data_IF_194610469387
#
_entry.id   IF_194610469387
#
_cell.length_a   1.000
_cell.length_b   1.000
_cell.length_c   1.000
_cell.angle_alpha   90.00
_cell.angle_beta   90.00
_cell.angle_gamma   90.00
#
_symmetry.space_group_name_H-M   'P 1'
#
loop_
_entity.id
_entity.type
_entity.pdbx_description
1 polymer ?
#
# COMPACT_ATOMS: atom_id res chain seq x y z
N UNK A 1 23.07 25.04 26.51
CA UNK A 1 23.73 23.17 25.29
C UNK A 1 23.31 23.80 24.12
N UNK A 2 23.92 23.96 23.62
CA UNK A 2 23.82 24.35 21.84
C UNK A 2 23.05 22.75 21.40
N UNK A 3 22.19 22.48 21.02
CA UNK A 3 21.85 21.80 20.10
C UNK A 3 23.37 21.26 19.20
N UNK A 4 24.17 20.04 19.90
CA UNK A 4 25.32 19.73 19.04
C UNK A 4 24.48 18.94 17.38
N UNK A 5 25.36 19.08 16.64
CA UNK A 5 25.33 18.95 15.38
C UNK A 5 25.90 17.33 15.83
N UNK A 6 24.74 16.57 15.15
CA UNK A 6 24.85 14.86 15.71
C UNK A 6 25.87 13.96 14.75
N UNK A 7 26.39 14.69 13.87
CA UNK A 7 27.82 14.94 12.92
C UNK A 7 27.45 14.30 11.27
N UNK A 8 25.69 13.97 11.04
CA UNK A 8 25.11 13.85 10.01
C UNK A 8 24.70 14.74 9.25
N UNK A 9 25.39 16.00 8.93
CA UNK A 9 24.96 17.14 8.06
C UNK A 9 25.14 16.99 6.30
N UNK A 10 24.57 17.15 5.89
CA UNK A 10 24.51 16.95 4.51
C UNK A 10 23.78 15.50 4.23
N UNK A 11 23.77 14.71 4.63
CA UNK A 11 23.31 13.00 4.59
C UNK A 11 22.34 13.10 3.94
N UNK A 12 22.07 12.61 2.60
CA UNK A 12 20.51 12.22 1.92
C UNK A 12 20.13 10.63 2.14
N UNK A 13 18.95 10.15 1.62
CA UNK A 13 18.74 9.39 1.33
C UNK A 13 20.20 8.23 0.45
N UNK A 14 20.64 8.44 -0.26
CA UNK A 14 21.63 8.25 -0.92
C UNK A 14 22.98 7.59 0.17
N UNK A 15 23.36 8.48 0.72
CA UNK A 15 24.44 8.16 1.61
C UNK A 15 24.49 7.17 2.43
N UNK A 16 23.24 6.62 2.94
CA UNK A 16 22.57 5.64 3.75
C UNK A 16 23.39 4.33 2.80
N UNK A 17 23.20 4.64 1.64
CA UNK A 17 23.78 3.15 0.34
C UNK A 17 25.70 3.29 0.71
N UNK A 18 26.25 4.28 1.04
CA UNK A 18 27.65 4.36 0.51
C UNK A 18 28.17 3.83 2.23
N UNK A 19 28.80 2.94 2.36
CA UNK A 19 29.55 2.49 3.39
C UNK A 19 30.46 2.91 3.92
N UNK A 20 31.25 3.18 3.56
CA UNK A 20 32.74 4.58 3.42
C UNK A 20 32.18 5.94 3.82
N UNK A 21 31.14 6.25 2.98
CA UNK A 21 30.79 7.51 3.70
C UNK A 21 30.09 7.74 5.40
N UNK A 22 29.24 6.90 5.51
CA UNK A 22 28.79 6.30 6.84
C UNK A 22 30.62 5.87 7.69
N UNK A 23 30.83 5.22 7.50
CA UNK A 23 32.16 4.87 8.55
C UNK A 23 32.38 6.44 8.83
N UNK A 24 33.22 6.73 7.42
CA UNK A 24 34.02 8.38 7.47
C UNK A 24 33.61 9.29 8.92
N UNK A 25 32.03 9.21 8.80
CA UNK A 25 31.19 10.19 9.30
C UNK A 25 31.03 9.53 11.12
N UNK A 26 30.76 8.10 11.50
CA UNK A 26 31.04 8.00 12.55
C UNK A 26 32.20 8.01 13.20
N UNK A 27 33.47 7.64 12.52
CA UNK A 27 34.61 8.03 12.98
C UNK A 27 35.09 9.21 13.18
N UNK A 28 34.27 10.15 12.57
CA UNK A 28 34.49 11.40 12.78
C UNK A 28 33.73 11.85 14.05
N UNK A 29 32.87 11.46 14.75
CA UNK A 29 32.29 11.60 15.87
C UNK A 29 30.88 11.65 15.77
N UNK A 30 30.11 11.49 14.63
CA UNK A 30 28.82 11.41 14.06
C UNK A 30 27.89 10.67 15.10
N UNK A 31 27.09 10.65 15.63
CA UNK A 31 26.22 10.28 16.73
C UNK A 31 25.64 9.15 16.34
N UNK A 32 25.85 7.93 16.36
CA UNK A 32 25.23 6.61 16.07
C UNK A 32 23.45 6.10 16.22
N UNK A 33 22.97 6.79 17.66
CA UNK A 33 22.10 7.20 18.33
C UNK A 33 21.01 8.12 17.85
N UNK A 34 21.67 9.61 17.26
CA UNK A 34 20.69 10.45 16.50
C UNK A 34 20.73 11.03 15.30
N UNK A 35 19.29 11.27 14.62
CA UNK A 35 19.79 11.72 13.34
C UNK A 35 18.50 13.16 12.88
N UNK A 36 18.59 13.54 13.73
CA UNK A 36 17.34 14.57 13.60
C UNK A 36 16.72 14.23 14.71
N UNK A 37 15.10 13.92 14.11
CA UNK A 37 13.91 13.63 14.63
C UNK A 37 14.06 11.61 14.89
N UNK A 38 15.22 11.11 14.06
CA UNK A 38 14.86 9.48 13.79
C UNK A 38 16.24 9.20 14.37
N UNK A 39 16.66 7.72 14.32
CA UNK A 39 17.51 6.85 14.70
C UNK A 39 18.35 6.41 13.51
N UNK A 40 19.54 6.66 13.22
CA UNK A 40 20.51 6.26 12.00
C UNK A 40 20.20 4.83 11.52
N UNK A 41 20.30 4.09 12.64
CA UNK A 41 20.17 2.09 12.17
C UNK A 41 18.92 2.09 11.54
N UNK A 42 17.69 2.92 11.84
CA UNK A 42 16.45 2.89 11.56
C UNK A 42 16.17 3.33 9.83
N UNK A 43 17.10 4.29 9.58
CA UNK A 43 17.41 4.89 8.26
C UNK A 43 18.40 3.94 7.24
N UNK A 44 19.21 3.16 8.15
CA UNK A 44 19.73 2.27 7.42
C UNK A 44 19.56 0.92 6.91
N UNK A 45 18.37 0.78 7.86
CA UNK A 45 17.69 -0.55 7.65
C UNK A 45 16.50 -0.41 6.43
N UNK A 46 15.98 1.00 6.17
CA UNK A 46 15.42 1.18 5.35
C UNK A 46 15.83 1.39 4.08
N UNK A 47 16.66 2.57 4.18
CA UNK A 47 17.65 3.05 2.50
C UNK A 47 19.01 2.27 2.46
N UNK A 48 19.49 1.56 3.01
CA UNK A 48 20.51 1.72 3.53
C UNK A 48 21.26 -0.19 2.80
N UNK A 49 22.63 -0.30 3.16
CA UNK A 49 23.19 -1.47 2.44
C UNK A 49 23.41 -2.22 3.85
N UNK A 50 23.36 -3.73 3.26
CA UNK A 50 23.99 -4.80 4.91
C UNK A 50 25.17 -4.07 5.71
N UNK A 51 26.21 -3.53 4.97
CA UNK A 51 27.28 -3.36 5.81
C UNK A 51 27.07 -1.81 6.71
N UNK A 52 26.32 -1.37 5.89
CA UNK A 52 26.05 0.14 6.90
C UNK A 52 25.18 0.00 7.73
N UNK A 53 24.16 -0.58 8.07
CA UNK A 53 23.62 -1.82 8.95
C UNK A 53 24.40 -2.38 10.36
N UNK A 54 25.61 -2.88 9.47
CA UNK A 54 25.95 -4.30 10.29
C UNK A 54 27.02 -2.55 11.16
N UNK A 55 27.64 -1.74 10.72
CA UNK A 55 28.52 -1.00 11.42
C UNK A 55 27.73 0.17 11.94
N UNK A 56 26.58 0.86 12.00
CA UNK A 56 26.19 0.96 12.74
C UNK A 56 25.35 0.46 14.18
N UNK A 57 25.19 -0.90 13.48
CA UNK A 57 24.55 -1.56 14.69
C UNK A 57 25.57 -2.16 16.24
N UNK A 58 27.43 -2.27 15.39
CA UNK A 58 28.19 -1.98 16.17
C UNK A 58 28.62 -1.04 16.93
N UNK A 59 27.69 -0.10 16.71
CA UNK A 59 27.84 1.55 17.67
C UNK A 59 26.84 1.56 18.23
N UNK A 60 25.64 1.41 18.00
CA UNK A 60 24.64 1.56 19.59
C UNK A 60 24.52 1.00 20.57
N UNK A 61 24.29 1.72 21.56
CA UNK A 61 24.01 0.65 22.49
C UNK A 61 22.91 -0.62 22.73
N UNK A 62 21.92 -0.04 22.15
CA UNK A 62 20.99 -1.05 21.94
C UNK A 62 20.34 -1.34 20.49
N UNK A 63 20.34 -2.66 20.23
CA UNK A 63 20.19 -2.78 18.54
C UNK A 63 18.61 -3.04 18.18
N UNK A 64 18.07 -2.98 19.60
CA UNK A 64 16.28 -3.04 19.39
C UNK A 64 15.15 -1.71 19.84
N UNK A 65 16.42 -0.53 20.03
CA UNK A 65 15.75 0.38 20.17
C UNK A 65 15.05 0.82 19.62
N UNK A 66 13.71 1.48 20.11
CA UNK A 66 12.63 1.60 19.25
C UNK A 66 12.94 2.99 18.36
N UNK A 67 11.86 3.56 17.59
CA UNK A 67 12.04 4.85 17.14
C UNK A 67 10.23 4.78 16.58
N UNK A 68 9.68 5.98 16.92
CA UNK A 68 8.26 5.49 16.29
C UNK A 68 7.41 4.58 17.34
N UNK A 69 7.73 3.50 17.92
CA UNK A 69 7.23 1.81 18.43
C UNK A 69 7.50 0.93 17.63
N UNK A 70 8.52 1.37 16.77
CA UNK A 70 9.10 -0.06 16.02
C UNK A 70 10.56 -0.15 16.06
N UNK A 71 10.75 -1.21 16.25
CA UNK A 71 12.90 -1.67 15.93
C UNK A 71 12.96 -1.24 14.60
N UNK A 72 14.49 -1.21 14.45
CA UNK A 72 15.38 -0.95 13.00
C UNK A 72 14.59 -2.50 12.42
N UNK A 73 14.68 -3.65 12.97
CA UNK A 73 14.61 -5.20 12.28
C UNK A 73 13.00 -5.16 11.82
N UNK A 74 12.37 -4.24 12.33
CA UNK A 74 10.68 -3.74 11.87
C UNK A 74 10.81 -3.59 10.66
N UNK A 75 11.42 -2.41 10.98
CA UNK A 75 11.58 -1.29 9.43
C UNK A 75 11.97 -2.31 8.24
N UNK A 76 13.41 -2.80 8.54
CA UNK A 76 14.01 -3.80 7.52
C UNK A 76 12.85 -4.65 6.45
N UNK A 77 12.06 -5.52 7.46
CA UNK A 77 11.35 -6.77 7.42
C UNK A 77 9.88 -5.90 6.41
N UNK A 78 9.66 -4.37 6.71
CA UNK A 78 8.27 -4.06 6.36
C UNK A 78 8.55 -3.87 4.80
N UNK A 79 10.05 -3.25 5.02
CA UNK A 79 10.32 -2.16 3.77
C UNK A 79 11.16 -3.23 2.59
N UNK A 80 10.85 -5.11 3.12
CA UNK A 80 11.02 -5.87 2.33
C UNK A 80 12.98 -6.08 1.73
N UNK A 81 13.59 -5.81 3.12
CA UNK A 81 15.26 -5.66 2.59
C UNK A 81 15.61 -6.67 3.58
N UNK A 82 15.77 -7.81 3.02
CA UNK A 82 15.94 -9.72 3.53
C UNK A 82 17.52 -9.08 4.33
N UNK A 83 18.42 -8.53 2.87
CA UNK A 83 19.86 -8.68 3.86
C UNK A 83 20.07 -7.68 4.99
N UNK A 84 19.64 -6.62 5.03
CA UNK A 84 19.59 -5.08 6.07
C UNK A 84 18.84 -6.16 7.62
N UNK A 85 17.71 -6.98 7.24
CA UNK A 85 17.01 -8.11 8.73
C UNK A 85 18.16 -8.81 9.09
N UNK A 86 18.89 -9.55 7.82
CA UNK A 86 19.98 -10.22 8.30
C UNK A 86 21.35 -9.92 9.51
N UNK A 87 21.55 -9.04 8.77
CA UNK A 87 22.40 -7.93 9.27
C UNK A 87 22.25 -7.34 10.59
N UNK A 88 21.22 -6.97 10.81
CA UNK A 88 20.33 -6.97 12.60
C UNK A 88 20.24 -8.01 13.47
N UNK A 89 19.71 -8.85 12.79
CA UNK A 89 19.23 -10.28 13.88
C UNK A 89 20.84 -11.11 13.87
N UNK A 90 21.98 -11.07 12.65
CA UNK A 90 23.14 -11.29 13.50
C UNK A 90 24.41 -10.46 14.20
N UNK A 91 23.70 -9.06 14.49
CA UNK A 91 23.65 -7.98 15.08
C UNK A 91 23.48 -8.29 17.00
N UNK A 92 22.11 -8.94 16.96
CA UNK A 92 21.23 -9.54 18.35
C UNK A 92 20.30 -8.70 18.18
N UNK A 93 19.54 -8.50 16.82
CA UNK A 93 18.29 -7.71 16.91
C UNK A 93 17.29 -8.82 17.13
N UNK A 94 16.30 -9.15 18.02
CA UNK A 94 15.34 -9.93 18.56
C UNK A 94 14.10 -9.93 16.71
N UNK A 95 13.94 -10.84 16.17
CA UNK A 95 13.40 -11.25 15.23
C UNK A 95 11.60 -11.00 15.76
N UNK A 96 11.61 -11.77 16.78
CA UNK A 96 10.31 -12.69 17.25
C UNK A 96 9.63 -11.06 18.42
N UNK A 97 10.79 -10.17 18.67
CA UNK A 97 9.65 -8.99 19.51
C UNK A 97 8.62 -8.40 19.14
N UNK A 98 7.42 -8.37 19.79
CA UNK A 98 6.10 -8.04 19.01
C UNK A 98 6.20 -6.36 19.30
N UNK A 99 5.05 -5.94 18.16
CA UNK A 99 5.65 -4.63 17.96
C UNK A 99 4.05 -3.99 17.16
N UNK A 100 3.43 -3.30 16.52
CA UNK A 100 1.93 -3.38 16.23
C UNK A 100 1.13 -3.98 15.64
N UNK A 101 0.63 -3.63 16.20
CA UNK A 101 -1.10 -5.54 16.02
C UNK A 101 -0.50 -6.21 16.86
N UNK A 102 0.37 -6.54 17.56
CA UNK A 102 0.98 -7.97 18.13
C UNK A 102 1.99 -8.61 17.10
N UNK A 103 2.11 -8.06 16.17
CA UNK A 103 2.80 -8.78 15.23
C UNK A 103 4.82 -8.31 15.48
N UNK A 104 5.69 -9.48 15.18
CA UNK A 104 6.64 -9.48 15.07
C UNK A 104 7.78 -9.16 13.61
N UNK A 105 8.46 -8.75 13.68
CA UNK A 105 8.86 -8.79 11.87
C UNK A 105 9.20 -9.80 11.50
N UNK A 106 9.98 -11.19 12.45
CA UNK A 106 9.67 -12.60 12.22
C UNK A 106 8.10 -13.45 12.01
N UNK A 107 7.56 -12.94 12.44
CA UNK A 107 5.70 -13.46 12.67
C UNK A 107 5.28 -12.93 11.01
N UNK A 108 5.54 -11.63 10.72
CA UNK A 108 5.08 -10.88 9.70
C UNK A 108 6.01 -11.51 8.55
N UNK A 109 7.01 -11.75 8.36
CA UNK A 109 8.39 -12.65 7.76
C UNK A 109 7.25 -14.00 6.92
N UNK A 110 6.65 -14.57 7.97
CA UNK A 110 6.01 -16.06 7.86
C UNK A 110 5.20 -15.52 6.74
N UNK A 111 4.24 -14.16 6.84
CA UNK A 111 3.32 -14.04 5.70
C UNK A 111 3.66 -13.51 4.55
N UNK A 112 5.03 -12.91 4.20
CA UNK A 112 5.86 -12.16 3.17
C UNK A 112 6.55 -13.26 2.15
N UNK A 113 7.04 -12.52 1.18
CA UNK A 113 7.77 -13.29 0.27
C UNK A 113 9.06 -14.09 0.62
N UNK A 114 9.26 -13.21 2.39
CA UNK A 114 10.63 -14.23 2.49
C UNK A 114 10.32 -15.39 3.78
N UNK A 115 9.38 -16.04 3.90
CA UNK A 115 9.14 -16.67 5.44
C UNK A 115 10.19 -17.57 5.98
N UNK A 116 10.71 -18.10 5.00
CA UNK A 116 11.99 -18.28 5.87
C UNK A 116 13.55 -17.46 6.31
N UNK A 117 13.26 -15.93 6.43
CA UNK A 117 14.08 -15.37 6.71
C UNK A 117 14.69 -15.66 8.21
N UNK A 118 14.02 -16.25 8.91
CA UNK A 118 14.34 -16.51 10.33
C UNK A 118 14.27 -17.84 11.05
N UNK A 119 14.84 -18.45 11.67
CA UNK A 119 14.44 -19.62 12.21
C UNK A 119 13.40 -19.18 13.27
N UNK A 120 12.30 -20.16 13.04
CA UNK A 120 10.94 -19.81 13.92
C UNK A 120 10.79 -20.49 15.31
N UNK A 121 10.61 -20.15 16.57
CA UNK A 121 10.58 -20.34 17.16
C UNK A 121 9.48 -21.93 17.57
N UNK A 122 9.54 -22.62 18.72
CA UNK A 122 8.43 -23.20 19.26
C UNK A 122 7.25 -22.50 19.13
N UNK A 123 5.89 -23.49 18.76
CA UNK A 123 4.45 -22.31 19.22
C UNK A 123 4.57 -20.89 18.17
N UNK A 124 5.43 -20.22 17.36
CA UNK A 124 5.18 -19.36 16.66
C UNK A 124 4.68 -20.07 15.25
N UNK A 125 3.47 -19.22 14.53
CA UNK A 125 2.86 -19.76 13.36
C UNK A 125 1.77 -18.92 13.07
N UNK A 126 1.55 -18.84 12.08
CA UNK A 126 0.31 -18.34 11.04
C UNK A 126 -0.98 -19.10 11.58
N UNK A 127 -1.94 -18.14 12.10
CA UNK A 127 -3.23 -19.04 11.83
C UNK A 127 -3.41 -19.82 10.89
N UNK A 128 -4.93 -20.36 10.28
CA UNK A 128 -5.00 -20.49 9.06
C UNK A 128 -5.48 -19.58 8.57
N UNK A 129 -6.69 -18.27 9.09
CA UNK A 129 -7.29 -17.29 8.59
C UNK A 129 -6.25 -16.48 7.84
N UNK A 130 -4.77 -16.01 9.01
CA UNK A 130 -3.77 -15.35 8.16
C UNK A 130 -2.90 -15.55 7.22
N UNK A 131 -2.79 -17.01 7.31
CA UNK A 131 -2.53 -17.78 6.18
C UNK A 131 -2.61 -17.87 4.68
N UNK A 132 -4.52 -18.41 4.95
CA UNK A 132 -5.19 -17.90 3.52
C UNK A 132 -5.69 -16.45 3.22
N UNK A 133 -5.19 -15.38 4.13
CA UNK A 133 -4.77 -13.73 3.67
C UNK A 133 -3.50 -13.97 3.05
N UNK A 134 -2.47 -14.24 3.27
CA UNK A 134 -1.31 -14.46 2.61
C UNK A 134 -1.36 -14.46 1.31
N UNK A 135 -1.90 -15.97 0.86
CA UNK A 135 -2.20 -16.44 -0.23
C UNK A 135 -2.75 -15.92 -0.99
N UNK A 136 -4.08 -15.23 -0.96
CA UNK A 136 -4.52 -14.61 -1.47
C UNK A 136 -4.48 -13.66 -1.94
N UNK A 137 -3.32 -12.48 -1.17
CA UNK A 137 -3.21 -11.53 -0.89
C UNK A 137 -1.65 -11.91 -2.61
N UNK A 138 -0.62 -12.71 -2.31
CA UNK A 138 0.04 -12.74 -3.24
C UNK A 138 -0.82 -13.32 -4.89
N UNK A 139 -1.85 -14.33 -4.25
CA UNK A 139 -2.81 -14.35 -6.21
C UNK A 139 -3.00 -13.32 -7.10
N UNK A 140 -3.86 -12.35 -5.86
CA UNK A 140 -4.40 -11.19 -6.31
C UNK A 140 -3.38 -10.16 -7.12
N UNK A 141 -2.30 -9.81 -5.96
CA UNK A 141 -0.84 -8.88 -6.78
C UNK A 141 -0.61 -9.84 -7.63
N UNK A 142 -0.46 -11.10 -8.38
CA UNK A 142 -0.04 -11.41 -9.50
C UNK A 142 -0.86 -11.55 -10.35
N UNK A 143 -2.26 -11.59 -10.02
CA UNK A 143 -3.36 -11.69 -10.99
C UNK A 143 -3.46 -9.93 -11.97
N UNK A 144 -3.20 -9.33 -10.84
CA UNK A 144 -3.65 -7.65 -11.06
C UNK A 144 -2.08 -7.43 -12.12
N UNK A 145 -0.74 -7.47 -11.76
CA UNK A 145 0.18 -7.08 -12.08
C UNK A 145 0.65 -6.36 -11.90
N UNK A 146 1.94 -5.40 -12.47
CA UNK A 146 2.38 -4.25 -12.98
C UNK A 146 1.99 -3.57 -13.78
N UNK A 147 0.84 -2.16 -13.76
CA UNK A 147 0.98 -1.19 -14.54
C UNK A 147 1.01 0.39 -14.05
N UNK A 148 1.00 1.19 -14.58
CA UNK A 148 1.12 2.66 -14.44
C UNK A 148 -0.27 2.85 -14.25
N UNK A 149 -0.68 3.49 -12.87
CA UNK A 149 -2.25 3.72 -12.70
C UNK A 149 -2.16 5.12 -11.78
N UNK A 150 -1.21 5.75 -12.14
CA UNK A 150 -1.73 7.48 -11.34
C UNK A 150 -2.22 8.61 -12.53
N UNK A 151 -3.54 9.13 -11.92
CA UNK A 151 -4.26 9.70 -12.13
C UNK A 151 -5.71 8.55 -12.15
N UNK A 152 -5.77 7.46 -12.05
CA UNK A 152 -6.72 6.00 -12.18
C UNK A 152 -8.03 6.36 -11.02
N UNK A 153 -9.27 6.72 -11.23
CA UNK A 153 -9.94 6.35 -10.19
C UNK A 153 -10.72 4.79 -10.10
N UNK A 154 -10.75 4.75 -9.00
CA UNK A 154 -11.76 3.15 -9.00
C UNK A 154 -12.52 3.01 -7.89
N UNK A 155 -13.64 2.21 -8.12
CA UNK A 155 -14.95 2.06 -7.12
C UNK A 155 -14.66 0.23 -7.31
N UNK A 156 -14.00 -0.71 -6.84
CA UNK A 156 -14.45 -2.18 -5.92
C UNK A 156 -16.41 -2.34 -5.21
N UNK A 157 -16.79 -2.85 -5.81
CA UNK A 157 -18.21 -2.97 -5.19
C UNK A 157 -18.25 -4.54 -4.74
N UNK A 158 -18.93 -4.64 -4.11
CA UNK A 158 -19.05 -6.01 -3.31
C UNK A 158 -20.22 -6.76 -4.09
N UNK A 159 -20.04 -7.77 -4.31
CA UNK A 159 -21.63 -9.17 -4.34
C UNK A 159 -22.62 -8.23 -5.35
N UNK A 160 -21.98 -7.14 -6.29
CA UNK A 160 -23.24 -6.83 -7.42
C UNK A 160 -22.15 -6.99 -8.68
N UNK A 161 -23.20 -7.42 -9.78
CA UNK A 161 -22.57 -7.51 -11.37
C UNK A 161 -22.54 -6.20 -12.12
N UNK A 162 -21.75 -5.61 -13.03
CA UNK A 162 -22.02 -4.50 -13.80
C UNK A 162 -22.85 -3.97 -14.27
N UNK A 163 -24.26 -5.03 -14.35
CA UNK A 163 -25.74 -4.59 -14.73
C UNK A 163 -26.38 -4.46 -13.90
N UNK A 164 -26.12 -4.93 -12.70
CA UNK A 164 -26.56 -3.97 -11.05
C UNK A 164 -26.12 -2.53 -10.75
N UNK A 165 -24.56 -2.46 -10.66
CA UNK A 165 -24.04 -1.44 -10.97
C UNK A 165 -24.26 -0.11 -11.68
N UNK A 166 -24.47 -0.47 -12.99
CA UNK A 166 -25.03 0.74 -13.87
C UNK A 166 -26.47 1.00 -13.35
N UNK A 167 -27.22 0.24 -13.39
CA UNK A 167 -28.68 0.65 -12.24
C UNK A 167 -28.58 1.36 -11.82
N UNK A 168 -28.23 0.96 -10.61
CA UNK A 168 -27.75 1.67 -8.96
C UNK A 168 -27.22 3.02 -9.39
N UNK A 169 -25.90 3.34 -10.37
CA UNK A 169 -25.79 4.49 -10.87
C UNK A 169 -26.89 5.88 -11.48
N UNK A 170 -27.86 4.45 -12.39
CA UNK A 170 -28.89 5.23 -13.21
C UNK A 170 -28.18 5.87 -14.47
N UNK A 171 -26.51 5.02 -14.80
CA UNK A 171 -25.65 5.39 -15.67
C UNK A 171 -26.80 5.24 -17.24
N UNK A 172 -26.05 5.94 -18.20
CA UNK A 172 -26.74 5.67 -19.89
C UNK A 172 -25.63 4.75 -20.58
N UNK A 173 -25.52 3.78 -21.62
CA UNK A 173 -24.51 3.61 -22.72
C UNK A 173 -24.00 4.66 -23.31
N UNK A 174 -22.58 4.55 -23.05
CA UNK A 174 -22.19 5.78 -23.65
C UNK A 174 -21.99 5.41 -25.28
N UNK A 175 -21.52 6.99 -25.86
CA UNK A 175 -21.67 6.62 -27.45
C UNK A 175 -19.65 5.97 -27.67
N UNK A 176 -19.97 4.69 -28.59
CA UNK A 176 -18.80 3.87 -29.17
C UNK A 176 -17.98 4.88 -29.34
N UNK A 177 -17.80 5.28 -30.39
CA UNK A 177 -17.16 7.05 -30.86
C UNK A 177 -16.11 7.39 -29.96
N UNK A 178 -17.40 7.87 -28.95
CA UNK A 178 -17.08 8.78 -28.36
C UNK A 178 -15.97 8.38 -27.18
N UNK A 179 -16.10 7.19 -26.71
CA UNK A 179 -16.01 6.55 -25.79
C UNK A 179 -14.00 5.92 -25.57
N UNK A 180 -14.66 5.63 -27.49
CA UNK A 180 -13.19 5.27 -27.67
C UNK A 180 -12.17 6.05 -28.24
N UNK A 181 -12.49 7.46 -28.45
CA UNK A 181 -11.83 8.60 -29.04
C UNK A 181 -11.40 8.86 -27.33
N UNK A 182 -11.81 9.01 -25.84
CA UNK A 182 -11.47 9.56 -24.93
C UNK A 182 -10.56 8.49 -24.11
N UNK A 183 -10.44 6.92 -24.16
CA UNK A 183 -9.54 5.87 -24.21
C UNK A 183 -8.55 6.06 -25.18
N UNK A 184 -8.12 6.57 -26.43
CA UNK A 184 -7.08 6.79 -27.54
C UNK A 184 -6.47 8.53 -26.79
N UNK A 185 -6.92 9.35 -26.49
CA UNK A 185 -6.13 10.18 -25.77
C UNK A 185 -7.20 11.00 -25.11
N UNK A 186 -7.21 11.17 -23.63
CA UNK A 186 -8.40 11.59 -22.66
C UNK A 186 -8.00 13.11 -22.67
N UNK A 187 -6.84 13.51 -22.64
CA UNK A 187 -6.12 14.87 -22.92
C UNK A 187 -6.41 15.61 -23.64
N UNK A 188 -6.97 15.23 -24.95
CA UNK A 188 -7.48 16.02 -26.26
C UNK A 188 -9.09 16.49 -26.18
N UNK A 189 -9.53 15.79 -25.07
CA UNK A 189 -11.24 15.99 -24.92
C UNK A 189 -10.87 17.00 -23.58
N UNK A 190 -12.18 17.99 -23.08
CA UNK A 190 -12.59 19.15 -21.53
C UNK A 190 -12.49 17.99 -20.75
N UNK A 191 -12.01 17.93 -19.54
CA UNK A 191 -12.21 17.41 -17.96
C UNK A 191 -13.83 17.40 -17.85
N UNK A 192 -14.78 18.30 -17.91
CA UNK A 192 -15.99 18.12 -17.89
C UNK A 192 -16.93 17.26 -18.47
N UNK A 193 -16.11 17.17 -19.59
CA UNK A 193 -16.89 16.30 -20.96
C UNK A 193 -16.86 14.53 -20.60
N UNK A 194 -15.13 14.31 -20.15
CA UNK A 194 -15.25 13.18 -19.80
C UNK A 194 -14.88 12.39 -18.51
N UNK A 195 -15.23 13.58 -17.54
CA UNK A 195 -15.09 13.44 -16.10
C UNK A 195 -16.85 11.87 -15.98
N UNK A 196 -17.43 12.48 -16.50
CA UNK A 196 -19.06 11.59 -16.09
C UNK A 196 -18.76 10.13 -17.39
N UNK A 197 -17.51 9.97 -18.02
CA UNK A 197 -17.69 8.53 -18.70
C UNK A 197 -16.35 7.40 -17.68
N UNK A 198 -17.22 6.05 -17.48
CA UNK A 198 -16.55 5.51 -16.77
C UNK A 198 -16.87 3.69 -17.33
N UNK A 199 -15.78 3.50 -17.09
CA UNK A 199 -15.75 1.72 -17.32
C UNK A 199 -16.09 0.77 -16.56
N UNK A 200 -17.49 -0.18 -16.39
CA UNK A 200 -17.92 -1.12 -15.15
C UNK A 200 -17.45 -2.31 -15.78
N UNK A 201 -17.05 -3.47 -15.12
CA UNK A 201 -16.75 -4.75 -15.20
C UNK A 201 -16.98 -5.76 -14.18
N UNK A 202 -17.55 -6.95 -14.64
CA UNK A 202 -17.78 -7.78 -13.68
C UNK A 202 -16.78 -8.49 -13.11
N UNK A 203 -16.45 -8.98 -12.07
CA UNK A 203 -14.96 -9.99 -11.82
C UNK A 203 -15.96 -10.43 -10.54
N UNK A 204 -15.03 -11.92 -10.65
CA UNK A 204 -15.58 -12.97 -9.02
C UNK A 204 -15.59 -12.26 -7.91
N UNK A 205 -16.95 -12.11 -7.22
CA UNK A 205 -17.14 -11.14 -6.11
C UNK A 205 -17.25 -10.20 -6.07
N UNK A 206 -17.78 -9.55 -7.11
CA UNK A 206 -18.33 -8.34 -7.47
C UNK A 206 -17.85 -7.83 -8.63
N UNK A 207 -18.09 -6.04 -9.30
CA UNK A 207 -17.88 -5.68 -9.92
C UNK A 207 -16.74 -4.51 -9.40
N UNK A 208 -16.00 -3.71 -10.45
CA UNK A 208 -15.09 -2.38 -10.57
C UNK A 208 -15.32 -1.73 -11.15
N UNK A 209 -15.93 -0.23 -11.22
CA UNK A 209 -16.34 0.40 -11.80
C UNK A 209 -15.05 1.57 -11.53
N UNK A 210 -14.36 1.74 -13.04
CA UNK A 210 -12.92 2.35 -13.75
C UNK A 210 -13.11 3.50 -13.97
N UNK A 211 -11.90 4.46 -13.97
CA UNK A 211 -11.60 5.70 -14.84
C UNK A 211 -10.25 5.70 -15.13
N UNK A 212 -9.53 5.31 -15.99
CA UNK A 212 -7.91 5.80 -16.13
C UNK A 212 -7.51 7.17 -16.02
N UNK A 213 -8.49 7.86 -16.17
CA UNK A 213 -7.81 9.56 -16.41
C UNK A 213 -8.78 10.52 -15.37
N UNK A 214 -9.02 10.26 -14.85
CA UNK A 214 -9.97 10.75 -13.30
C UNK A 214 -11.09 9.96 -12.36
N UNK A 215 -11.04 11.00 -11.39
CA UNK A 215 -11.66 10.19 -10.15
C UNK A 215 -12.83 10.12 -10.08
N UNK A 216 -13.27 10.38 -10.95
CA UNK A 216 -15.73 10.20 -11.20
C UNK A 216 -15.63 8.64 -10.25
N UNK A 217 -14.92 7.72 -10.46
CA UNK A 217 -15.38 6.54 -9.75
C UNK A 217 -15.34 6.42 -7.94
N UNK A 218 -14.56 7.12 -7.20
CA UNK A 218 -14.22 7.40 -5.80
C UNK A 218 -15.53 8.87 -5.30
N UNK A 219 -16.13 9.37 -6.10
CA UNK A 219 -16.22 10.64 -5.47
C UNK A 219 -18.22 9.88 -5.09
N UNK A 220 -18.48 10.76 -3.82
CA UNK A 220 -20.10 10.18 -2.88
C UNK A 220 -21.06 9.76 -3.84
N UNK A 221 -21.12 10.78 -4.75
CA UNK A 221 -22.49 10.81 -6.09
C UNK A 221 -21.99 8.95 -6.11
N UNK A 222 -21.11 8.48 -6.47
CA UNK A 222 -21.16 6.96 -7.10
C UNK A 222 -20.91 5.71 -5.99
N UNK A 223 -19.81 6.25 -5.30
CA UNK A 223 -20.19 5.26 -4.11
C UNK A 223 -21.33 4.73 -3.54
N UNK A 224 -22.00 5.87 -2.69
CA UNK A 224 -23.38 6.02 -2.16
C UNK A 224 -24.43 4.70 -2.63
N UNK A 225 -24.29 5.15 -4.12
CA UNK A 225 -25.44 4.43 -4.45
C UNK A 225 -25.09 2.86 -5.22
N UNK A 226 -23.70 2.66 -5.08
CA UNK A 226 -23.18 1.46 -5.33
C UNK A 226 -22.88 0.89 -4.13
N UNK A 227 -22.93 1.39 -2.87
CA UNK A 227 -22.97 0.31 -2.09
C UNK A 227 -23.63 0.21 -1.21
N UNK A 228 -25.67 0.28 -2.09
CA UNK A 228 -26.72 -0.26 -1.17
C UNK A 228 -26.70 -1.32 -1.27
N UNK A 229 -27.05 -2.01 0.26
CA UNK A 229 -26.88 -3.19 0.81
C UNK A 229 -25.72 -3.74 0.72
N UNK A 230 -24.43 -2.70 0.56
CA UNK A 230 -23.01 -3.93 0.52
C UNK A 230 -22.30 -3.07 0.46
N UNK A 231 -20.58 -3.01 0.42
CA UNK A 231 -19.40 -2.49 0.90
C UNK A 231 -18.60 -2.13 -0.75
N UNK A 232 -18.77 -0.82 -0.60
CA UNK A 232 -17.35 -0.13 -1.55
C UNK A 232 -16.11 0.15 -1.09
N UNK A 233 -15.52 0.21 -1.85
CA UNK A 233 -13.92 0.83 -1.35
C UNK A 233 -13.10 1.68 -3.28
N UNK A 234 -13.70 2.70 -2.98
CA UNK A 234 -12.96 4.11 -3.81
C UNK A 234 -11.83 4.44 -3.61
N UNK A 235 -10.91 4.58 -4.69
CA UNK A 235 -9.89 4.80 -4.82
C UNK A 235 -9.21 5.33 -5.81
N UNK A 236 -8.54 6.99 -5.52
CA UNK A 236 -8.09 7.77 -6.64
C UNK A 236 -6.67 7.74 -6.25
N UNK A 237 -6.17 7.26 -7.61
CA UNK A 237 -4.47 7.06 -7.98
C UNK A 237 -4.14 8.54 -7.88
N UNK A 238 -3.94 9.72 -6.93
CA UNK A 238 -4.06 11.30 -7.46
C UNK A 238 -2.48 11.45 -7.68
N UNK A 239 -2.14 11.82 -8.85
CA UNK A 239 -0.50 12.24 -9.24
C UNK A 239 0.04 13.02 -8.41
N UNK A 240 -0.66 13.94 -7.47
CA UNK A 240 -0.04 15.06 -7.02
C UNK A 240 0.30 15.01 -5.36
N UNK A 241 -0.74 13.74 -4.44
CA UNK A 241 -0.39 13.57 -3.76
C UNK A 241 -0.75 12.06 -2.70
N UNK A 242 -0.49 11.19 -4.18
CA UNK A 242 -0.73 9.76 -3.65
C UNK A 242 -1.64 9.02 -3.83
N UNK A 243 -1.80 8.13 -3.58
CA UNK A 243 -3.50 7.38 -3.19
C UNK A 243 -4.54 7.66 -1.80
N UNK A 244 -5.47 7.76 -2.65
CA UNK A 244 -6.52 7.82 -1.79
C UNK A 244 -7.57 7.34 -1.86
N UNK A 245 -8.31 6.85 -0.34
CA UNK A 245 -9.03 6.02 -0.36
C UNK A 245 -10.08 6.11 0.37
N UNK A 246 -11.11 6.05 0.05
CA UNK A 246 -12.71 5.84 0.59
C UNK A 246 -13.62 4.74 0.93
N UNK A 247 -14.31 4.57 2.12
CA UNK A 247 -15.16 3.23 2.35
C UNK A 247 -16.61 3.62 2.30
N UNK A 248 -17.60 3.31 1.64
CA UNK A 248 -18.89 3.31 1.61
C UNK A 248 -19.52 1.83 1.82
N UNK A 249 -20.04 2.12 2.83
CA UNK A 249 -21.39 0.56 3.67
C UNK A 249 -22.79 1.38 3.60
N UNK A 250 -23.73 0.38 3.31
CA UNK A 250 -24.63 0.64 2.99
C UNK A 250 -25.85 2.29 2.57
N UNK A 251 -24.81 2.54 1.28
CA UNK A 251 -25.04 3.91 1.39
C UNK A 251 -25.18 5.28 1.61
N UNK A 252 -23.45 4.60 2.77
CA UNK A 252 -23.29 5.43 3.49
C UNK A 252 -21.60 5.81 3.41
N UNK A 253 -21.11 7.27 3.35
CA UNK A 253 -19.21 6.89 3.60
C UNK A 253 -19.16 6.84 4.97
N UNK A 254 -18.74 5.89 5.51
CA UNK A 254 -17.93 5.59 6.82
C UNK A 254 -16.41 5.42 6.31
N UNK A 255 -15.48 5.61 6.01
CA UNK A 255 -13.93 6.34 5.95
C UNK A 255 -13.55 6.91 4.91
N UNK A 256 -13.17 8.17 4.97
CA UNK A 256 -12.74 8.89 4.02
C UNK A 256 -10.78 9.15 4.15
N UNK A 257 -10.30 10.01 3.55
CA UNK A 257 -8.71 10.02 3.32
C UNK A 257 -8.02 8.81 4.07
N UNK A 258 -8.13 7.71 3.18
CA UNK A 258 -7.98 6.20 3.67
C UNK A 258 -6.48 6.52 2.88
N UNK A 259 -5.07 5.70 2.95
CA UNK A 259 -4.08 5.30 1.74
C UNK A 259 -3.92 3.81 1.58
N UNK A 260 -4.75 3.28 0.62
CA UNK A 260 -4.72 2.46 -0.01
C UNK A 260 -3.55 2.02 -0.61
N UNK A 261 -2.85 0.46 0.15
CA UNK A 261 -1.44 0.53 -0.20
C UNK A 261 0.08 1.10 0.20
N UNK A 262 -0.60 2.05 1.43
CA UNK A 262 0.32 2.50 2.38
C UNK A 262 0.60 1.57 3.35
N UNK A 263 1.86 2.15 4.51
CA UNK A 263 2.30 0.85 5.41
C UNK A 263 1.78 0.80 6.57
N UNK A 264 2.02 0.20 7.61
CA UNK A 264 1.51 -0.46 8.51
C UNK A 264 1.35 0.86 9.64
N UNK A 265 0.39 1.50 10.13
CA UNK A 265 -0.13 2.63 10.82
C UNK A 265 0.05 2.15 12.67
N UNK A 266 0.72 2.84 13.51
CA UNK A 266 1.07 2.84 14.63
C UNK A 266 -0.45 1.99 15.89
N UNK A 267 -1.33 2.73 15.43
CA UNK A 267 -3.10 1.87 15.70
C UNK A 267 -3.82 0.98 15.10
N UNK A 268 -2.82 0.19 14.61
CA UNK A 268 -3.58 -1.07 13.74
C UNK A 268 -3.66 -2.14 14.52
N UNK A 269 -5.21 -2.30 14.29
CA UNK A 269 -5.21 -4.23 14.84
C UNK A 269 -4.25 -5.10 13.89
N UNK A 270 -4.57 -6.19 14.82
CA UNK A 270 -3.23 -7.17 14.24
C UNK A 270 -4.25 -7.78 12.65
N UNK A 271 -5.14 -7.37 12.35
CA UNK A 271 -5.22 -7.66 11.01
C UNK A 271 -5.59 -6.74 10.09
N UNK A 272 -5.66 -5.56 10.51
CA UNK A 272 -4.97 -4.28 9.88
C UNK A 272 -3.54 -3.84 9.40
N UNK A 273 -2.60 -4.74 10.26
CA UNK A 273 -1.24 -4.87 10.35
C UNK A 273 -0.94 -5.78 9.47
N UNK A 274 -1.71 -6.98 9.43
CA UNK A 274 -1.30 -7.56 8.52
C UNK A 274 -2.14 -7.32 7.03
N UNK A 275 -2.81 -6.52 7.05
CA UNK A 275 -3.59 -6.45 5.92
C UNK A 275 -2.63 -5.35 4.83
N UNK A 276 -2.34 -4.33 5.66
CA UNK A 276 -1.29 -3.43 5.60
C UNK A 276 0.35 -4.03 4.93
N UNK A 277 0.47 -4.87 5.58
CA UNK A 277 1.88 -5.26 4.87
C UNK A 277 1.87 -6.04 3.89
N UNK A 278 1.17 -6.72 3.73
CA UNK A 278 0.54 -8.04 2.31
C UNK A 278 0.41 -6.67 1.16
N UNK A 279 -0.66 -5.78 0.94
CA UNK A 279 -0.83 -5.36 -0.15
C UNK A 279 0.08 -3.41 -0.03
N UNK A 280 0.81 -2.88 0.62
CA UNK A 280 1.88 -2.47 1.08
C UNK A 280 2.34 -2.38 -0.87
N UNK A 281 2.11 -0.62 -1.48
CA UNK A 281 2.56 -0.60 -2.35
C UNK A 281 1.85 -0.79 -3.75
N UNK A 282 0.47 -1.63 -3.49
CA UNK A 282 -0.72 -2.30 -4.23
C UNK A 282 -1.76 -1.81 -4.09
N UNK A 283 -2.26 -0.46 -3.96
CA UNK A 283 -3.46 0.24 -3.60
C UNK A 283 -4.03 -0.50 -4.41
N UNK A 284 -4.37 -0.64 -5.73
CA UNK A 284 -5.92 -1.37 -6.71
C UNK A 284 -5.95 -2.87 -6.37
N UNK A 285 -4.80 -3.44 -5.75
CA UNK A 285 -5.17 -4.98 -5.08
C UNK A 285 -5.29 -4.56 -3.50
N UNK A 286 -4.96 -3.66 -3.11
CA UNK A 286 -5.82 -3.64 -1.75
C UNK A 286 -7.44 -3.13 -1.35
N UNK A 287 -7.88 -2.19 -2.52
CA UNK A 287 -8.53 -1.80 -3.01
C UNK A 287 -9.58 -3.00 -3.31
N UNK A 288 -9.41 -4.13 -3.91
CA UNK A 288 -10.39 -5.24 -4.34
C UNK A 288 -10.12 -6.61 -3.22
N UNK A 289 -9.21 -6.37 -2.67
CA UNK A 289 -9.04 -7.06 -1.69
C UNK A 289 -10.17 -6.58 -0.45
N UNK A 290 -10.12 -5.40 0.13
CA UNK A 290 -11.25 -4.60 0.70
C UNK A 290 -12.27 -4.96 0.68
N UNK A 291 -12.56 -5.03 -0.36
CA UNK A 291 -14.34 -4.85 -1.21
C UNK A 291 -14.49 -6.56 -1.05
N UNK A 292 -13.67 -7.21 -0.80
CA UNK A 292 -13.58 -9.01 -1.39
C UNK A 292 -13.60 -9.61 -2.69
N UNK A 293 -13.38 -8.48 -3.20
CA UNK A 293 -13.20 -8.57 -5.17
C UNK A 293 -12.16 -9.79 -5.57
N UNK A 294 -12.47 -10.25 -6.50
CA UNK A 294 -11.26 -11.72 -6.49
C UNK A 294 -11.05 -11.34 -8.33
N UNK A 295 -10.65 -10.60 -9.22
CA UNK A 295 -10.56 -10.62 -10.30
C UNK A 295 -9.12 -11.56 -10.76
N UNK A 296 -9.46 -12.08 -12.09
CA UNK A 296 -8.36 -13.14 -12.25
C UNK A 296 -7.22 -12.64 -13.69
N UNK A 297 -6.84 -11.25 -13.45
CA UNK A 297 -6.27 -10.29 -14.72
C UNK A 297 -6.81 -9.51 -14.04
N UNK A 298 -5.75 -8.05 -14.92
CA UNK A 298 -5.76 -6.55 -14.40
C UNK A 298 -7.19 -5.93 -15.42
N UNK A 299 -7.80 -6.82 -16.55
CA UNK A 299 -8.88 -6.24 -17.15
C UNK A 299 -10.00 -5.08 -16.85
N UNK A 300 -10.60 -5.48 -15.99
CA UNK A 300 -11.65 -4.68 -14.98
C UNK A 300 -10.73 -3.07 -14.65
N UNK A 301 -9.61 -3.25 -14.79
CA UNK A 301 -8.71 -1.79 -14.29
C UNK A 301 -8.07 -1.27 -15.55
N UNK A 302 -7.28 -2.02 -16.53
CA UNK A 302 -6.82 -0.89 -17.72
C UNK A 302 -6.93 -1.74 -18.23
N UNK A 303 -7.98 -3.21 -18.83
CA UNK A 303 -8.48 -3.21 -20.17
C UNK A 303 -9.41 -2.52 -20.83
N UNK A 304 -10.42 -3.04 -21.92
CA UNK A 304 -11.74 -2.49 -21.95
C UNK A 304 -12.90 -2.78 -20.75
N UNK A 305 -13.52 -2.47 -20.64
CA UNK A 305 -14.58 -2.45 -19.59
C UNK A 305 -15.52 -3.59 -20.72
N UNK A 306 -16.21 -4.21 -19.51
CA UNK A 306 -17.87 -4.97 -19.89
C UNK A 306 -18.65 -3.83 -20.70
N UNK A 307 -18.79 -2.32 -20.03
CA UNK A 307 -19.89 -1.52 -20.46
C UNK A 307 -18.88 -0.04 -19.95
N UNK A 308 -18.91 0.83 -21.41
CA UNK A 308 -18.75 2.17 -21.04
C UNK A 308 -19.92 2.77 -20.94
N UNK A 309 -20.25 3.54 -19.73
CA UNK A 309 -21.27 4.15 -19.55
C UNK A 309 -21.06 5.59 -18.97
N UNK A 310 -22.28 6.51 -19.38
CA UNK A 310 -22.00 8.01 -18.61
C UNK A 310 -23.10 8.26 -17.32
N UNK A 311 -22.35 8.88 -16.50
CA UNK A 311 -22.83 8.70 -15.19
C UNK A 311 -23.63 10.13 -15.21
N UNK A 312 -25.01 10.35 -14.55
CA UNK A 312 -25.43 11.37 -14.54
C UNK A 312 -24.65 12.68 -14.15
N UNK A 313 -25.32 13.68 -14.50
CA UNK A 313 -25.07 14.80 -13.70
C UNK A 313 -25.42 14.70 -12.34
N UNK A 314 -24.38 14.89 -11.29
CA UNK A 314 -24.87 14.89 -9.67
C UNK A 314 -23.59 15.27 -9.26
N UNK A 315 -24.25 16.14 -8.27
CA UNK A 315 -22.77 16.79 -7.33
C UNK A 315 -22.28 15.83 -6.54
#
# INVERSE_FOLDING_TARGET
>A
MTAGETGWAGTTWETWRDHDAIRRRLDAGADPEAYGHGRPLHLAAQWGSAEVVAELARRVVDVDATEDGVTALWQAVVDRRPENALALAAAGADPWRRSIGGWSPGRLGLAGPTPDLFAVPAGERLTDAERATAVEAARLIDALGSFHHDGTGLACVAGIDAAEAVRRLKATPAPREFADGVVEDPWDHELDETLPLVGVTSVPGGCVVTQPWGYAPQRTGVLRPLSAGTLCYGLYANPKSGNQGRVARDGSIIGSDLHPGGGIDEGDTSEQALFSYLYQGNAIAYACAYAGLRPVDARAVVGPPDLWVMLPDRD
#
